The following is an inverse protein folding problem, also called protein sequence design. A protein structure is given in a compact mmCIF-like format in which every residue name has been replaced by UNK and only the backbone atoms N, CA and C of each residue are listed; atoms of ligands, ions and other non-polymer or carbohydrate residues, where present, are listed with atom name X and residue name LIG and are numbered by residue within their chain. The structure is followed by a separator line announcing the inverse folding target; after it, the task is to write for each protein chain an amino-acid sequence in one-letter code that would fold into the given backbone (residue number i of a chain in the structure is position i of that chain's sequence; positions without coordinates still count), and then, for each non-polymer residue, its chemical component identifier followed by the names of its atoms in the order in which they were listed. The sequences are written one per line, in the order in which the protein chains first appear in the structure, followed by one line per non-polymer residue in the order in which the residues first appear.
data_IF_959634131054
#
_entry.id   IF_959634131054
#
_cell.length_a   1.000
_cell.length_b   1.000
_cell.length_c   1.000
_cell.angle_alpha   90.00
_cell.angle_beta   90.00
_cell.angle_gamma   90.00
#
_symmetry.space_group_name_H-M   'P 1'
#
loop_
_entity.id
_entity.type
_entity.pdbx_description
1 polymer ?
#
# COMPACT_ATOMS: atom_id res chain seq x y z
N UNK A 1 -1.28 -19.46 8.84
CA UNK A 1 -2.03 -19.39 10.06
C UNK A 1 -3.20 -18.88 10.07
N UNK A 2 -4.03 -18.98 9.42
CA UNK A 2 -5.19 -17.64 9.79
C UNK A 2 -5.80 -17.10 11.38
N UNK A 3 -5.65 -15.69 11.06
CA UNK A 3 -5.63 -14.97 11.93
C UNK A 3 -6.93 -14.58 12.13
N UNK A 4 -7.61 -14.20 13.04
CA UNK A 4 -9.23 -13.51 12.97
C UNK A 4 -9.26 -13.05 14.03
N UNK A 5 -9.60 -11.56 13.84
CA UNK A 5 -9.65 -10.23 14.86
C UNK A 5 -11.11 -10.35 14.94
N UNK A 6 -11.00 -9.97 16.62
CA UNK A 6 -12.99 -9.75 16.97
C UNK A 6 -12.89 -8.51 17.58
N UNK A 7 -13.91 -7.77 17.47
CA UNK A 7 -14.19 -6.35 18.10
C UNK A 7 -15.20 -6.57 18.70
N UNK A 8 -15.20 -5.78 19.84
CA UNK A 8 -16.80 -5.72 21.11
C UNK A 8 -17.46 -4.87 20.47
N UNK A 9 -18.75 -4.11 20.11
CA UNK A 9 -19.33 -3.90 19.71
C UNK A 9 -19.68 -2.15 21.05
N UNK A 10 -19.65 -2.92 22.31
CA UNK A 10 -20.22 -2.27 23.05
C UNK A 10 -19.16 -1.00 23.76
N UNK A 11 -17.35 -1.32 23.62
CA UNK A 11 -16.68 -1.01 23.92
C UNK A 11 -15.43 -0.94 23.06
N UNK A 12 -15.52 -1.51 21.70
CA UNK A 12 -15.03 -1.39 21.00
C UNK A 12 -13.32 -2.52 21.36
N UNK A 13 -13.24 -3.03 22.42
CA UNK A 13 -12.30 -3.71 22.92
C UNK A 13 -11.89 -4.99 21.45
N UNK A 14 -10.76 -5.16 21.16
CA UNK A 14 -10.58 -5.88 20.27
C UNK A 14 -9.68 -7.31 20.86
N UNK A 15 -9.65 -8.21 20.13
CA UNK A 15 -8.90 -9.85 20.63
C UNK A 15 -8.70 -10.61 19.14
N UNK A 16 -7.95 -10.95 19.19
CA UNK A 16 -7.57 -11.61 18.17
C UNK A 16 -7.29 -13.34 18.22
N UNK A 17 -7.58 -14.33 17.55
CA UNK A 17 -7.89 -15.52 17.70
C UNK A 17 -6.64 -16.55 16.70
N UNK A 18 -6.13 -17.12 16.97
CA UNK A 18 -4.89 -17.68 16.10
C UNK A 18 -5.66 -19.19 16.12
N UNK A 19 -6.01 -19.69 14.44
CA UNK A 19 -6.82 -20.77 14.53
C UNK A 19 -5.73 -21.87 13.82
N UNK A 20 -5.37 -23.15 13.97
CA UNK A 20 -4.91 -24.07 12.88
C UNK A 20 -5.09 -24.69 12.06
N UNK A 21 -7.11 -23.65 11.71
CA UNK A 21 -7.35 -24.87 10.79
C UNK A 21 -8.40 -23.84 9.86
N UNK A 22 -8.27 -23.79 8.41
CA UNK A 22 -9.04 -22.33 7.85
C UNK A 22 -10.30 -22.99 7.42
N UNK A 23 -10.81 -23.87 8.22
CA UNK A 23 -12.07 -24.54 7.22
C UNK A 23 -13.27 -24.35 8.63
N UNK A 24 -12.66 -24.00 9.70
CA UNK A 24 -13.76 -23.39 10.62
C UNK A 24 -13.72 -22.66 10.93
N UNK A 25 -15.30 -21.96 11.34
CA UNK A 25 -15.65 -20.52 12.17
C UNK A 25 -15.15 -20.63 13.66
N UNK A 26 -14.30 -19.89 13.73
CA UNK A 26 -13.85 -20.00 15.28
C UNK A 26 -14.87 -19.35 15.83
N UNK A 27 -15.09 -19.95 17.16
CA UNK A 27 -16.09 -19.43 18.38
C UNK A 27 -15.53 -18.05 18.63
N UNK A 28 -16.79 -17.11 18.81
CA UNK A 28 -16.47 -16.00 19.15
C UNK A 28 -16.01 -15.76 20.51
N UNK A 29 -14.75 -15.11 21.12
CA UNK A 29 -13.96 -14.84 22.37
C UNK A 29 -14.90 -13.74 23.15
N UNK A 30 -14.60 -14.10 24.53
CA UNK A 30 -15.75 -13.06 25.43
C UNK A 30 -14.87 -11.62 25.20
N UNK A 31 -15.89 -10.76 25.32
CA UNK A 31 -15.17 -9.66 25.50
C UNK A 31 -14.34 -9.46 26.94
N UNK A 32 -13.20 -9.21 26.97
CA UNK A 32 -11.67 -8.71 27.54
C UNK A 32 -12.61 -7.42 28.85
N UNK A 33 -12.75 -6.60 28.25
CA UNK A 33 -13.38 -5.36 29.60
C UNK A 33 -14.99 -5.58 29.81
N UNK A 34 -15.63 -6.04 29.21
CA UNK A 34 -17.14 -6.59 29.35
C UNK A 34 -17.79 -7.82 29.77
N UNK A 35 -16.35 -8.56 30.32
CA UNK A 35 -17.00 -10.11 30.84
C UNK A 35 -18.49 -10.50 31.16
N UNK A 36 -19.21 -10.95 30.52
CA UNK A 36 -20.32 -11.70 30.49
C UNK A 36 -21.12 -10.25 30.92
N UNK A 37 -20.92 -9.10 30.31
CA UNK A 37 -22.12 -8.05 30.78
C UNK A 37 -23.26 -8.28 29.73
N UNK A 38 -24.18 -7.85 29.42
CA UNK A 38 -25.12 -8.10 28.69
C UNK A 38 -24.91 -6.99 27.62
N UNK A 39 -25.02 -7.16 26.44
CA UNK A 39 -24.34 -6.41 25.07
C UNK A 39 -22.86 -5.70 24.80
N UNK A 40 -21.74 -7.00 25.59
CA UNK A 40 -20.89 -6.86 24.82
C UNK A 40 -20.35 -8.27 24.09
N UNK A 41 -20.69 -8.33 22.60
CA UNK A 41 -20.97 -9.38 21.53
C UNK A 41 -19.68 -8.59 21.05
N UNK A 42 -18.82 -9.59 20.99
CA UNK A 42 -17.64 -10.04 20.29
C UNK A 42 -18.06 -9.80 18.36
N UNK A 43 -17.57 -9.46 17.99
CA UNK A 43 -18.16 -9.55 16.31
C UNK A 43 -16.86 -10.08 15.48
N UNK A 44 -16.87 -10.87 14.49
CA UNK A 44 -15.56 -11.19 13.56
C UNK A 44 -15.69 -9.98 12.69
N UNK A 45 -14.32 -9.09 12.81
CA UNK A 45 -13.94 -8.05 11.87
C UNK A 45 -12.91 -8.52 11.19
N UNK A 46 -12.70 -7.81 9.67
CA UNK A 46 -11.59 -8.30 9.14
C UNK A 46 -10.24 -7.59 9.79
N UNK A 47 -9.44 -8.62 9.80
CA UNK A 47 -8.07 -7.69 10.53
C UNK A 47 -7.66 -7.10 9.69
N UNK A 48 -6.92 -5.79 10.34
CA UNK A 48 -6.22 -4.39 9.97
C UNK A 48 -5.23 -4.89 9.51
N UNK A 49 -4.14 -5.48 10.12
CA UNK A 49 -3.48 -6.96 9.24
C UNK A 49 -3.52 -7.79 8.30
N UNK A 50 -4.68 -8.07 7.80
CA UNK A 50 -5.09 -8.24 6.96
C UNK A 50 -5.60 -8.14 5.27
N UNK A 51 -5.54 -6.68 5.77
CA UNK A 51 -5.79 -5.78 5.02
C UNK A 51 -4.20 -6.06 3.89
N UNK A 52 -3.80 -6.78 3.50
CA UNK A 52 -2.79 -6.71 2.40
C UNK A 52 -3.41 -5.31 1.77
N UNK A 53 -2.54 -4.48 2.01
CA UNK A 53 -2.62 -3.14 1.09
C UNK A 53 -2.34 -3.36 -0.44
N UNK A 54 -3.31 -3.37 -1.25
CA UNK A 54 -2.91 -3.90 -2.38
C UNK A 54 -1.67 -3.32 -2.76
N UNK A 55 -0.39 -3.54 -3.74
CA UNK A 55 0.67 -2.67 -4.39
C UNK A 55 -0.03 -1.42 -4.99
N UNK A 56 -1.07 -1.36 -5.16
CA UNK A 56 -1.69 -0.05 -5.74
C UNK A 56 -1.94 0.86 -4.39
N UNK A 57 -1.99 0.36 -3.49
CA UNK A 57 -2.68 1.44 -2.38
C UNK A 57 -1.44 1.88 -1.51
N UNK A 58 -0.20 0.83 -1.69
CA UNK A 58 1.08 1.23 -1.37
C UNK A 58 1.77 2.27 -2.26
N UNK A 59 1.40 2.13 -3.29
CA UNK A 59 1.64 3.09 -3.84
C UNK A 59 1.28 4.62 -4.15
N UNK A 60 0.02 4.51 -3.69
CA UNK A 60 -0.85 5.72 -3.34
C UNK A 60 -0.40 6.75 -2.32
N UNK A 61 -0.08 6.13 -1.51
CA UNK A 61 0.61 5.84 0.16
C UNK A 61 1.49 6.36 0.22
N UNK A 62 2.61 6.14 -0.69
CA UNK A 62 4.31 6.31 -0.70
C UNK A 62 4.19 7.98 -1.85
N UNK A 63 3.03 8.32 -3.17
CA UNK A 63 3.38 9.06 -3.51
C UNK A 63 2.73 10.26 -2.73
N UNK A 64 1.17 9.87 -1.60
CA UNK A 64 1.19 10.98 -1.30
C UNK A 64 2.10 11.13 0.00
N UNK A 65 2.91 10.81 0.68
CA UNK A 65 4.38 11.01 1.64
C UNK A 65 5.49 11.77 1.00
N UNK A 66 5.86 10.99 -0.54
CA UNK A 66 7.37 11.22 -0.47
C UNK A 66 7.43 11.73 -2.30
N UNK A 67 5.73 12.03 -2.49
CA UNK A 67 5.39 12.56 -4.39
C UNK A 67 6.58 13.95 -4.60
N UNK A 68 6.43 14.61 -3.26
CA UNK A 68 7.18 16.04 -3.10
C UNK A 68 8.61 15.99 -3.12
N UNK A 69 9.29 15.25 -2.25
CA UNK A 69 10.46 15.20 -2.09
C UNK A 69 11.00 14.50 -3.03
N UNK A 70 10.51 13.62 -3.40
CA UNK A 70 11.07 13.06 -5.45
C UNK A 70 10.84 13.99 -6.39
N UNK A 71 10.18 14.39 -6.54
CA UNK A 71 9.82 15.91 -7.87
C UNK A 71 10.59 16.96 -7.07
N UNK A 72 11.03 16.80 -6.07
CA UNK A 72 12.39 18.48 -5.73
C UNK A 72 13.73 17.31 -5.84
N UNK A 73 13.85 16.13 -6.00
CA UNK A 73 14.95 15.54 -6.12
C UNK A 73 15.43 15.07 -7.66
N UNK A 74 14.52 14.45 -7.78
CA UNK A 74 14.46 14.63 -9.39
C UNK A 74 14.75 16.17 -10.31
N UNK A 75 14.11 16.73 -9.98
CA UNK A 75 14.71 18.39 -10.76
C UNK A 75 14.21 18.56 -11.78
N UNK A 76 14.10 19.37 -12.94
CA UNK A 76 13.16 19.64 -13.81
C UNK A 76 13.71 18.75 -15.22
N UNK A 77 11.87 18.62 -15.62
CA UNK A 77 12.26 17.45 -16.46
C UNK A 77 13.21 18.21 -17.76
N UNK A 78 14.46 17.35 -18.01
CA UNK A 78 15.42 17.85 -19.47
C UNK A 78 14.42 18.09 -20.50
N UNK A 79 14.77 19.19 -20.62
CA UNK A 79 13.75 19.73 -22.10
C UNK A 79 14.68 19.02 -23.36
N UNK A 80 14.28 17.81 -23.67
CA UNK A 80 14.00 17.07 -24.93
C UNK A 80 14.33 17.75 -26.27
N UNK A 81 13.29 18.81 -26.24
CA UNK A 81 13.82 19.65 -27.93
C UNK A 81 15.05 20.49 -27.65
N UNK A 82 15.65 20.95 -26.51
CA UNK A 82 16.68 21.37 -26.74
C UNK A 82 18.09 20.35 -27.22
N UNK A 83 17.73 19.61 -26.63
CA UNK A 83 18.60 18.08 -26.89
C UNK A 83 18.47 17.57 -28.39
N UNK A 84 17.76 17.71 -28.79
CA UNK A 84 17.35 17.38 -30.06
C UNK A 84 18.08 18.29 -31.43
N UNK A 85 17.41 19.45 -31.33
CA UNK A 85 18.21 20.98 -31.79
C UNK A 85 19.44 20.75 -31.73
N UNK A 86 20.23 20.49 -30.43
CA UNK A 86 21.48 20.03 -30.21
C UNK A 86 22.44 19.27 -31.36
N UNK A 87 21.34 17.59 -31.15
CA UNK A 87 21.94 16.93 -32.10
C UNK A 87 21.74 16.99 -33.38
N UNK A 88 21.07 17.68 -34.20
CA UNK A 88 20.70 17.84 -35.26
C UNK A 88 22.14 19.34 -35.64
N UNK A 89 22.14 19.94 -35.19
CA UNK A 89 23.27 20.96 -35.07
C UNK A 89 24.62 20.23 -35.36
N UNK A 90 25.27 19.24 -34.28
CA UNK A 90 26.22 18.03 -34.44
C UNK A 90 26.36 17.52 -35.41
N UNK A 91 24.94 16.70 -35.72
CA UNK A 91 24.85 16.05 -36.89
C UNK A 91 25.28 16.77 -38.26
N UNK A 92 25.62 17.93 -38.23
CA UNK A 92 24.99 18.76 -39.94
C UNK A 92 26.61 19.07 -40.58
N UNK A 93 27.40 18.09 -40.13
CA UNK A 93 28.85 17.68 -40.75
C UNK A 93 29.62 16.74 -40.23
N UNK A 94 28.32 15.54 -40.12
CA UNK A 94 29.23 14.24 -40.09
C UNK A 94 28.65 13.56 -41.46
N UNK A 95 29.72 12.70 -41.89
CA UNK A 95 29.73 11.67 -43.04
C UNK A 95 28.44 10.83 -42.63
N UNK A 96 27.60 10.68 -43.44
CA UNK A 96 26.06 10.21 -43.64
C UNK A 96 26.76 8.46 -43.38
N UNK A 97 25.81 7.47 -42.85
CA UNK A 97 25.89 5.87 -43.35
C UNK A 97 26.21 5.22 -44.36
N UNK A 98 26.48 6.45 -45.30
CA UNK A 98 26.58 5.90 -46.54
C UNK A 98 27.77 6.56 -47.35
N UNK A 99 28.40 7.07 -46.66
CA UNK A 99 30.42 7.76 -47.09
C UNK A 99 31.14 7.68 -46.45
N UNK A 100 31.68 5.78 -46.87
CA UNK A 100 32.74 4.96 -46.70
C UNK A 100 33.10 4.68 -47.82
#
# INVERSE_FOLDING_TARGET
MPLYEFMCRACGAREETFTRTVTGNPPSPECPDGRGQPGHEMKRVVSSFARHLTTADQIAEAEARFGKEVDAAMGREPDVGRFARRYEELARGLPGPGDS
#
